data_IF_005946036973
#
_entry.id   IF_005946036973
#
_cell.length_a   1.000
_cell.length_b   1.000
_cell.length_c   1.000
_cell.angle_alpha   90.00
_cell.angle_beta   90.00
_cell.angle_gamma   90.00
#
_symmetry.space_group_name_H-M   'P 1'
#
loop_
_entity.id
_entity.type
_entity.pdbx_description
1 polymer ?
#
# COMPACT_ATOMS: atom_id res chain seq x y z
N UNK A 1 0.46 -1.48 -21.81
CA UNK A 1 -0.86 -1.32 -21.73
C UNK A 1 -1.58 -2.38 -22.67
N UNK A 2 -3.07 -2.47 -22.03
CA UNK A 2 -3.47 -3.97 -22.93
C UNK A 2 -5.44 -3.53 -22.60
N UNK A 3 -5.74 -3.78 -23.21
CA UNK A 3 -7.74 -3.77 -22.85
C UNK A 3 -8.26 -4.85 -23.81
N UNK A 4 -9.64 -5.10 -23.15
CA UNK A 4 -10.50 -5.95 -23.76
C UNK A 4 -11.88 -5.77 -24.00
N UNK A 5 -12.14 -4.40 -23.73
CA UNK A 5 -13.59 -3.73 -24.19
C UNK A 5 -13.34 -3.28 -25.98
N UNK A 6 -12.72 -2.48 -26.47
CA UNK A 6 -13.14 -2.13 -27.55
C UNK A 6 -11.79 -2.96 -28.81
N UNK A 7 -12.31 -3.75 -29.68
CA UNK A 7 -11.40 -4.45 -30.47
C UNK A 7 -10.87 -3.45 -31.70
N UNK A 8 -11.34 -2.28 -31.76
CA UNK A 8 -11.44 -1.07 -32.75
C UNK A 8 -10.07 -0.34 -32.08
N UNK A 9 -9.65 -0.56 -31.10
CA UNK A 9 -8.73 0.46 -30.27
C UNK A 9 -7.34 0.04 -30.07
N UNK A 10 -6.47 0.60 -29.77
CA UNK A 10 -4.90 0.06 -29.78
C UNK A 10 -4.48 -0.60 -28.45
N UNK A 11 -4.63 -1.96 -28.41
CA UNK A 11 -3.78 -2.64 -27.16
C UNK A 11 -5.23 -4.01 -26.94
N UNK A 12 -5.88 -3.98 -27.77
CA UNK A 12 -7.01 -5.02 -27.76
C UNK A 12 -6.23 -6.31 -27.61
N UNK A 13 -6.85 -6.97 -26.45
CA UNK A 13 -6.15 -8.20 -26.27
C UNK A 13 -6.74 -8.93 -24.78
N UNK A 14 -6.05 -10.64 -24.53
CA UNK A 14 -6.65 -10.76 -23.97
C UNK A 14 -5.88 -10.55 -22.32
N UNK A 15 -6.14 -9.83 -21.27
CA UNK A 15 -4.85 -9.55 -20.42
C UNK A 15 -4.69 -10.59 -19.62
N UNK A 16 -5.38 -11.73 -19.27
CA UNK A 16 -4.99 -12.73 -19.00
C UNK A 16 -3.71 -13.60 -19.38
N UNK A 17 -3.57 -13.32 -20.81
CA UNK A 17 -2.26 -14.04 -21.59
C UNK A 17 -1.17 -12.79 -21.74
N UNK A 18 -1.63 -11.65 -20.96
CA UNK A 18 -0.68 -10.59 -21.05
C UNK A 18 -0.06 -10.06 -19.55
N UNK A 19 0.25 -11.11 -18.40
CA UNK A 19 0.08 -10.44 -17.24
C UNK A 19 1.48 -8.78 -16.71
N UNK A 20 1.88 -9.37 -17.81
CA UNK A 20 2.99 -8.24 -17.80
C UNK A 20 2.59 -6.85 -17.84
N UNK A 21 1.40 -7.22 -19.09
CA UNK A 21 0.54 -5.57 -18.90
C UNK A 21 -0.43 -5.07 -18.04
N UNK A 22 -0.38 -3.60 -18.11
CA UNK A 22 -1.33 -3.01 -17.38
C UNK A 22 -3.08 -3.18 -17.96
N UNK A 23 -3.74 -3.34 -17.79
CA UNK A 23 -5.13 -3.90 -18.26
C UNK A 23 -5.63 -2.34 -17.98
N UNK A 24 -5.55 -0.98 -18.89
CA UNK A 24 -6.39 -0.39 -18.53
C UNK A 24 -7.83 0.05 -17.88
N UNK A 25 -8.58 -1.66 -18.38
CA UNK A 25 -9.92 -1.59 -16.86
C UNK A 25 -9.61 -2.63 -15.93
N UNK A 26 -8.51 -2.81 -15.72
CA UNK A 26 -8.31 -3.78 -14.27
C UNK A 26 -8.35 -3.12 -12.97
N UNK A 27 -8.64 -1.52 -13.04
CA UNK A 27 -9.13 -0.42 -12.00
C UNK A 27 -10.24 -0.58 -11.60
N UNK A 28 -10.71 0.11 -10.69
CA UNK A 28 -11.93 0.59 -10.01
C UNK A 28 -13.27 0.74 -11.25
N UNK A 29 -14.20 -0.01 -11.43
CA UNK A 29 -15.05 -0.04 -12.62
C UNK A 29 -15.61 1.40 -12.11
N UNK A 30 -15.79 2.29 -11.99
CA UNK A 30 -16.73 3.29 -11.51
C UNK A 30 -17.65 2.58 -12.21
N UNK A 31 -19.36 2.74 -11.75
CA UNK A 31 -20.14 2.79 -12.03
C UNK A 31 -20.22 3.62 -12.90
N UNK A 32 -21.20 3.51 -14.22
CA UNK A 32 -21.93 4.84 -15.13
C UNK A 32 -22.41 6.11 -14.30
N UNK A 33 -22.95 5.46 -12.96
CA UNK A 33 -24.03 6.31 -12.32
C UNK A 33 -23.91 5.95 -10.80
N UNK A 34 -22.43 6.69 -10.27
CA UNK A 34 -22.41 6.71 -8.62
C UNK A 34 -23.16 7.11 -8.04
N UNK A 35 -24.14 6.25 -6.96
CA UNK A 35 -25.29 6.36 -6.48
C UNK A 35 -24.32 7.90 -5.64
N UNK A 36 -25.29 8.38 -5.10
CA UNK A 36 -25.56 9.24 -4.59
C UNK A 36 -25.20 9.89 -3.36
N UNK A 37 -25.03 9.14 -2.24
CA UNK A 37 -23.98 8.31 -1.16
C UNK A 37 -22.79 7.95 -1.04
N UNK A 38 -22.27 7.34 -2.33
CA UNK A 38 -20.72 7.22 -2.50
C UNK A 38 -20.10 8.41 -3.02
N UNK A 39 -20.21 9.19 -3.67
CA UNK A 39 -20.55 10.60 -4.11
C UNK A 39 -20.09 10.98 -2.83
N UNK A 40 -20.79 11.04 -2.08
CA UNK A 40 -20.94 11.72 -0.70
C UNK A 40 -19.71 11.44 0.08
N UNK A 41 -19.69 10.24 0.04
CA UNK A 41 -18.76 9.35 1.33
C UNK A 41 -17.34 10.19 0.39
N UNK A 42 -16.95 10.02 -0.61
CA UNK A 42 -15.62 10.26 -1.37
C UNK A 42 -15.67 12.19 -0.99
N UNK A 43 -16.13 13.10 -0.91
CA UNK A 43 -16.24 13.99 -0.70
C UNK A 43 -15.97 14.23 0.66
N UNK A 44 -16.79 13.46 1.34
CA UNK A 44 -16.78 13.63 3.19
C UNK A 44 -15.16 13.16 3.35
N UNK A 45 -14.69 12.24 2.76
CA UNK A 45 -13.05 11.85 3.22
C UNK A 45 -12.20 12.91 2.09
N UNK A 46 -12.44 14.19 1.45
CA UNK A 46 -11.88 15.25 1.00
C UNK A 46 -10.96 14.66 -0.49
N UNK A 47 -11.42 13.27 -0.93
CA UNK A 47 -10.57 12.99 -1.91
C UNK A 47 -11.55 13.77 -3.79
N UNK A 48 -12.41 14.36 -2.97
CA UNK A 48 -13.18 15.27 -4.43
C UNK A 48 -13.64 16.77 -3.73
N UNK A 49 -12.50 18.07 -3.79
CA UNK A 49 -13.35 19.09 -3.32
C UNK A 49 -14.27 19.69 -3.46
N UNK A 50 -15.11 20.45 -2.53
CA UNK A 50 -16.56 20.48 -2.86
C UNK A 50 -17.12 21.53 -4.08
N UNK A 51 -15.99 22.14 -4.79
CA UNK A 51 -15.82 23.56 -5.92
C UNK A 51 -15.58 22.71 -7.13
N UNK A 52 -15.35 21.25 -7.23
CA UNK A 52 -14.21 20.59 -8.37
C UNK A 52 -15.87 19.78 -9.13
N UNK A 53 -15.92 20.01 -10.35
CA UNK A 53 -16.09 19.02 -11.17
C UNK A 53 -15.43 17.89 -11.42
N UNK A 54 -14.75 17.21 -10.77
CA UNK A 54 -13.78 16.47 -10.54
C UNK A 54 -14.34 15.23 -11.04
N UNK A 55 -14.10 14.48 -12.25
CA UNK A 55 -14.55 13.23 -13.05
C UNK A 55 -13.88 11.88 -11.55
N UNK A 56 -14.76 11.11 -11.05
CA UNK A 56 -13.85 10.59 -9.61
C UNK A 56 -12.97 9.82 -10.89
N UNK A 57 -13.40 9.50 -11.94
CA UNK A 57 -12.36 8.60 -13.05
C UNK A 57 -11.23 9.00 -13.62
N UNK A 58 -10.78 10.02 -12.99
CA UNK A 58 -9.25 11.25 -13.27
C UNK A 58 -8.20 10.17 -12.56
N UNK A 59 -8.57 9.24 -10.87
CA UNK A 59 -7.83 9.14 -10.53
C UNK A 59 -7.44 7.61 -10.79
N UNK A 60 -6.43 7.36 -11.75
CA UNK A 60 -6.45 5.93 -12.71
C UNK A 60 -5.90 4.86 -12.05
N UNK A 61 -5.01 5.66 -11.08
CA UNK A 61 -3.80 4.96 -10.12
C UNK A 61 -3.77 4.65 -8.85
N UNK A 62 -3.78 5.75 -8.72
CA UNK A 62 -3.82 6.30 -6.71
C UNK A 62 -1.98 5.77 -6.41
N UNK A 63 -1.06 6.01 -7.09
CA UNK A 63 0.25 5.43 -6.67
C UNK A 63 1.14 6.19 -5.38
N UNK A 64 0.76 5.71 -4.27
CA UNK A 64 0.86 5.94 -3.04
C UNK A 64 2.39 5.68 -2.35
N UNK A 65 2.73 4.41 -3.04
CA UNK A 65 3.97 3.99 -2.97
C UNK A 65 5.48 3.76 -3.60
N UNK A 66 6.70 4.11 -3.34
CA UNK A 66 7.93 3.58 -4.36
C UNK A 66 8.89 3.09 -3.20
N UNK A 67 9.51 2.43 -3.62
CA UNK A 67 10.70 1.44 -3.13
C UNK A 67 11.55 1.44 -3.80
N UNK A 68 13.24 1.29 -4.00
CA UNK A 68 13.68 1.18 -4.76
C UNK A 68 14.71 0.41 -4.00
N UNK A 69 15.28 -0.73 -4.60
CA UNK A 69 15.97 -1.89 -4.60
C UNK A 69 17.00 -1.82 -4.93
N UNK A 70 18.34 -1.62 -4.68
CA UNK A 70 19.67 -0.70 -5.56
C UNK A 70 20.29 -2.34 -5.90
N UNK A 71 20.19 -3.42 -5.02
CA UNK A 71 20.98 -4.84 -5.67
C UNK A 71 20.32 -5.14 -6.92
N UNK A 72 18.75 -5.01 -7.13
CA UNK A 72 18.53 -5.74 -8.50
C UNK A 72 17.88 -4.78 -9.44
N UNK A 73 18.52 -3.06 -8.95
CA UNK A 73 17.78 -2.14 -10.12
C UNK A 73 16.51 -2.17 -10.19
N UNK A 74 15.77 -2.51 -9.46
CA UNK A 74 14.02 -2.40 -9.31
C UNK A 74 13.17 -1.71 -8.53
N UNK A 75 11.97 -0.75 -9.56
CA UNK A 75 11.37 -0.36 -8.20
C UNK A 75 10.03 -1.22 -8.14
N UNK A 76 9.33 -1.20 -6.79
CA UNK A 76 8.79 -1.74 -6.31
C UNK A 76 7.51 -0.41 -5.88
N UNK A 77 5.84 -0.75 -6.42
CA UNK A 77 4.83 0.58 -6.40
C UNK A 77 4.14 0.48 -5.49
N UNK A 78 3.14 0.60 -4.82
CA UNK A 78 1.64 0.41 -4.50
C UNK A 78 0.57 1.22 -5.56
N UNK A 79 -0.12 0.73 -5.99
CA UNK A 79 -1.09 1.14 -7.05
C UNK A 79 -2.59 0.73 -6.08
N UNK A 80 -3.00 1.77 -5.69
CA UNK A 80 -4.30 1.59 -4.85
C UNK A 80 -5.16 1.25 -5.50
N UNK A 81 -5.39 1.85 -6.70
CA UNK A 81 -6.47 1.78 -7.51
C UNK A 81 -6.86 -0.01 -8.15
N UNK A 82 -5.81 -0.20 -8.62
CA UNK A 82 -5.89 -1.66 -8.55
C UNK A 82 -5.61 -2.65 -7.39
N UNK A 83 -5.83 -2.10 -5.98
CA UNK A 83 -5.38 -3.16 -5.26
C UNK A 83 -4.04 -4.09 -5.41
N UNK A 84 -3.29 -3.55 -5.95
CA UNK A 84 -1.96 -4.16 -6.21
C UNK A 84 -0.83 -3.72 -5.96
N UNK A 85 0.44 -4.66 -5.82
CA UNK A 85 2.04 -4.10 -5.83
C UNK A 85 2.54 -4.41 -7.14
N UNK A 86 3.15 -3.57 -8.06
CA UNK A 86 4.06 -3.86 -8.87
C UNK A 86 5.35 -3.63 -8.63
N UNK A 87 6.08 -4.66 -9.71
CA UNK A 87 7.64 -4.21 -9.63
C UNK A 87 8.08 -4.32 -11.24
N UNK A 88 8.48 -2.89 -11.40
CA UNK A 88 9.54 -2.46 -12.44
C UNK A 88 10.90 -2.61 -12.45
N UNK A 89 11.24 -2.34 -13.96
CA UNK A 89 12.57 -2.73 -14.24
C UNK A 89 13.32 -0.64 -14.25
N UNK A 90 13.98 -0.27 -13.56
CA UNK A 90 14.59 0.82 -13.67
C UNK A 90 15.66 0.60 -14.09
N UNK A 91 16.31 -0.01 -14.60
CA UNK A 91 17.61 0.27 -15.37
C UNK A 91 17.26 0.39 -17.07
N UNK A 92 15.79 0.67 -17.33
CA UNK A 92 15.55 1.05 -18.65
C UNK A 92 16.08 2.71 -19.09
N UNK A 93 16.24 2.82 -20.41
CA UNK A 93 15.60 4.03 -21.13
C UNK A 93 14.55 4.46 -21.16
N UNK A 94 13.68 6.02 -21.27
CA UNK A 94 12.96 5.80 -21.94
C UNK A 94 12.39 5.38 -22.78
N UNK A 95 13.48 5.16 -23.98
CA UNK A 95 12.68 4.25 -25.55
C UNK A 95 13.02 3.12 -24.86
N UNK A 96 13.46 2.07 -23.93
CA UNK A 96 13.20 0.89 -23.87
C UNK A 96 11.91 0.63 -22.58
N UNK A 97 11.56 1.34 -22.04
CA UNK A 97 10.22 1.62 -21.56
C UNK A 97 9.18 1.58 -22.14
N UNK A 98 9.29 2.30 -23.17
CA UNK A 98 8.35 2.48 -24.07
C UNK A 98 7.97 1.11 -24.96
N UNK A 99 8.54 0.14 -24.42
CA UNK A 99 8.42 -1.50 -25.62
C UNK A 99 8.40 -2.40 -24.23
N UNK A 100 8.75 -3.60 -24.90
CA UNK A 100 8.60 -5.16 -24.00
C UNK A 100 10.18 -5.35 -24.36
N UNK A 101 11.13 -4.60 -24.53
CA UNK A 101 12.36 -5.51 -24.50
C UNK A 101 13.47 -3.86 -24.16
N UNK A 102 14.46 -4.70 -23.47
CA UNK A 102 15.77 -3.52 -22.98
C UNK A 102 15.62 -3.86 -21.59
N UNK A 103 16.84 -3.14 -20.79
CA UNK A 103 16.50 -2.77 -19.40
C UNK A 103 17.56 -4.58 -18.92
N UNK A 104 18.20 -4.38 -17.68
CA UNK A 104 18.73 -5.52 -17.35
C UNK A 104 17.96 -6.39 -16.97
N UNK A 105 16.87 -6.67 -17.04
CA UNK A 105 15.81 -7.18 -17.39
C UNK A 105 14.89 -8.05 -18.30
N UNK A 106 15.74 -7.33 -19.16
CA UNK A 106 14.99 -7.75 -21.00
C UNK A 106 13.19 -7.83 -20.99
N UNK A 107 12.94 -6.98 -19.99
CA UNK A 107 11.62 -6.60 -20.10
C UNK A 107 10.79 -4.88 -20.58
N UNK A 108 11.55 -4.53 -20.94
CA UNK A 108 11.46 -2.82 -20.91
C UNK A 108 10.61 -1.61 -20.09
N UNK A 109 9.05 -1.90 -20.67
CA UNK A 109 8.11 -1.19 -19.94
C UNK A 109 6.78 -1.88 -19.36
N UNK A 110 7.11 -3.62 -19.48
CA UNK A 110 6.80 -4.42 -18.87
C UNK A 110 6.60 -4.59 -17.40
N UNK A 111 5.95 -5.24 -16.54
CA UNK A 111 6.04 -5.31 -15.34
C UNK A 111 6.64 -6.58 -15.26
N UNK A 112 7.73 -6.33 -14.33
CA UNK A 112 8.43 -7.71 -13.69
C UNK A 112 7.65 -8.50 -12.76
N UNK A 113 6.78 -8.19 -12.03
CA UNK A 113 6.19 -8.98 -11.41
C UNK A 113 4.66 -7.79 -10.89
N UNK A 114 3.51 -8.59 -10.25
CA UNK A 114 2.68 -8.02 -9.31
C UNK A 114 1.75 -8.53 -8.35
N UNK A 115 1.40 -8.25 -7.54
CA UNK A 115 0.65 -9.09 -6.07
C UNK A 115 -0.57 -8.21 -5.89
N UNK A 116 -1.07 -8.97 -5.51
CA UNK A 116 -2.67 -8.50 -4.30
C UNK A 116 -3.69 -8.45 -5.22
N UNK A 117 -4.23 -8.67 -5.85
CA UNK A 117 -5.89 -8.72 -7.12
C UNK A 117 -5.19 -8.95 -8.23
N UNK A 118 -5.39 -10.62 -8.10
CA UNK A 118 -5.10 -11.41 -9.51
C UNK A 118 -6.50 -10.84 -10.38
N UNK A 119 -7.73 -10.41 -10.13
CA UNK A 119 -8.51 -10.02 -10.73
C UNK A 119 -8.38 -9.21 -12.17
N UNK A 120 -7.66 -8.40 -12.06
CA UNK A 120 -7.03 -7.09 -12.42
C UNK A 120 -6.34 -7.11 -13.58
N UNK A 121 -6.11 -8.70 -13.94
CA UNK A 121 -5.85 -9.00 -15.28
C UNK A 121 -6.12 -10.77 -15.64
N UNK A 122 -7.07 -10.92 -14.69
CA UNK A 122 -7.84 -12.09 -15.30
C UNK A 122 -7.21 -13.20 -15.05
N UNK A 123 -6.57 -13.45 -13.86
CA UNK A 123 -5.58 -14.40 -13.25
C UNK A 123 -5.99 -14.94 -12.00
N UNK A 124 -7.06 -14.90 -11.41
CA UNK A 124 -7.73 -15.00 -10.37
C UNK A 124 -9.11 -14.74 -9.91
N UNK A 125 -10.02 -14.89 -8.97
CA UNK A 125 -10.86 -13.72 -8.22
C UNK A 125 -10.99 -13.88 -7.16
N UNK A 126 -12.19 -12.90 -6.43
CA UNK A 126 -12.42 -12.10 -5.47
C UNK A 126 -11.43 -13.33 -4.05
N UNK A 127 -11.64 -14.83 -3.74
CA UNK A 127 -10.73 -15.61 -3.09
C UNK A 127 -9.39 -15.58 -3.05
N UNK A 128 -8.81 -14.60 -4.46
CA UNK A 128 -7.47 -14.70 -4.32
C UNK A 128 -7.02 -13.61 -4.41
N UNK A 129 -8.14 -12.25 -4.07
CA UNK A 129 -6.99 -10.81 -3.55
C UNK A 129 -6.62 -11.23 -2.32
N UNK A 130 -6.03 -10.16 -1.87
CA UNK A 130 -5.34 -10.25 -0.49
C UNK A 130 -5.27 -8.39 -0.14
N UNK A 131 -4.73 -7.77 -1.02
CA UNK A 131 -4.76 -5.96 -0.93
C UNK A 131 -6.38 -5.35 -0.81
N UNK A 132 -6.26 -4.48 -0.59
CA UNK A 132 -7.86 -3.95 -0.20
C UNK A 132 -7.07 -1.96 0.55
N UNK A 133 -7.18 -1.50 -0.78
CA UNK A 133 -6.79 -0.13 -0.73
C UNK A 133 -5.15 0.31 0.12
N UNK A 134 -4.46 -0.84 -0.69
CA UNK A 134 -2.83 -0.75 0.40
C UNK A 134 -1.65 0.31 0.14
N UNK A 135 -0.77 0.57 0.79
CA UNK A 135 -0.28 1.74 1.05
C UNK A 135 1.29 1.03 1.25
N UNK A 136 2.10 1.92 0.69
CA UNK A 136 3.59 1.92 1.98
C UNK A 136 3.88 0.87 1.48
N UNK A 137 4.46 0.04 0.17
CA UNK A 137 4.85 -1.01 -0.24
C UNK A 137 6.82 -1.03 0.14
N UNK A 138 7.30 -1.61 0.89
CA UNK A 138 8.48 -1.94 0.80
C UNK A 138 9.32 -2.70 1.06
N UNK A 139 10.74 -2.90 0.56
CA UNK A 139 11.45 -3.74 0.41
C UNK A 139 12.12 -3.82 1.78
N UNK A 140 12.01 -5.34 2.46
CA UNK A 140 13.02 -5.58 3.70
C UNK A 140 14.28 -4.79 3.08
N UNK A 141 15.04 -4.46 3.62
CA UNK A 141 16.36 -4.02 3.24
C UNK A 141 17.69 -4.83 3.96
N UNK A 142 18.97 -5.47 2.67
CA UNK A 142 19.65 -6.14 3.38
C UNK A 142 20.36 -5.99 4.58
N UNK A 143 20.13 -7.16 5.35
CA UNK A 143 20.63 -7.13 7.02
C UNK A 143 19.76 -7.36 8.01
N UNK A 144 18.22 -6.91 7.52
CA UNK A 144 16.75 -7.31 8.41
C UNK A 144 16.37 -8.38 7.97
N UNK A 145 15.86 -9.04 9.16
CA UNK A 145 15.29 -10.44 9.15
C UNK A 145 13.95 -10.60 7.65
N UNK A 146 14.43 -11.07 7.26
CA UNK A 146 13.49 -10.86 5.29
C UNK A 146 14.03 -10.35 4.56
N UNK A 147 15.13 -9.98 4.71
CA UNK A 147 15.78 -8.98 3.43
C UNK A 147 15.70 -9.68 2.07
N UNK A 148 14.97 -8.58 1.13
CA UNK A 148 14.84 -9.10 -0.11
C UNK A 148 12.92 -9.24 -0.45
N UNK A 149 12.34 -9.52 0.95
CA UNK A 149 10.92 -9.41 0.65
C UNK A 149 10.43 -8.17 0.91
N UNK A 150 9.32 -8.20 0.35
CA UNK A 150 8.00 -7.35 0.51
C UNK A 150 7.24 -6.96 1.74
N UNK A 151 6.92 -5.68 2.31
CA UNK A 151 5.88 -5.29 3.47
C UNK A 151 5.10 -4.65 2.52
N UNK A 152 3.86 -5.28 2.97
CA UNK A 152 2.53 -4.17 2.59
C UNK A 152 1.99 -3.62 3.50
N UNK A 153 1.49 -2.27 3.77
CA UNK A 153 -0.44 -2.59 4.72
C UNK A 153 -1.34 -2.34 3.75
N UNK A 154 -2.34 -3.45 4.07
CA UNK A 154 -3.19 -3.38 3.56
C UNK A 154 -4.67 -2.41 4.19
N UNK A 155 -4.93 -2.06 3.95
CA UNK A 155 -6.08 -0.98 4.79
C UNK A 155 -7.45 -1.45 4.97
N UNK A 156 -7.79 -1.96 3.83
CA UNK A 156 -9.45 -2.59 3.95
C UNK A 156 -10.03 -3.84 3.82
N UNK A 157 -9.56 -4.97 4.48
CA UNK A 157 -9.15 -5.85 4.14
C UNK A 157 -10.77 -6.14 4.85
N UNK A 158 -11.57 -7.53 3.57
CA UNK A 158 -13.00 -7.75 4.07
C UNK A 158 -12.77 -8.55 5.62
N UNK A 159 -13.39 -8.64 6.51
CA UNK A 159 -13.32 -9.15 7.38
C UNK A 159 -14.66 -10.18 8.28
N UNK A 160 -15.02 -10.88 9.07
CA UNK A 160 -16.65 -11.66 9.20
C UNK A 160 -17.37 -10.30 9.77
N UNK A 161 -16.58 -9.69 10.77
CA UNK A 161 -17.95 -8.66 11.30
C UNK A 161 -17.25 -7.34 11.25
N UNK A 162 -16.30 -7.08 10.23
CA UNK A 162 -16.39 -5.37 10.02
C UNK A 162 -14.90 -5.63 8.84
N UNK A 163 -14.80 -4.46 8.31
CA UNK A 163 -13.60 -4.65 7.75
C UNK A 163 -12.43 -3.98 8.55
N UNK A 164 -11.00 -4.63 8.44
CA UNK A 164 -10.11 -4.40 9.10
C UNK A 164 -8.49 -3.86 8.01
N UNK A 165 -7.52 -3.30 9.00
CA UNK A 165 -6.35 -3.43 8.69
C UNK A 165 -5.20 -4.97 8.47
N UNK A 166 -4.55 -5.43 7.41
CA UNK A 166 -3.79 -6.05 7.85
C UNK A 166 -2.04 -5.85 7.17
N UNK A 167 -1.09 -6.48 7.44
CA UNK A 167 0.21 -6.14 7.08
C UNK A 167 0.47 -7.43 6.64
N UNK A 168 1.13 -7.79 5.53
CA UNK A 168 1.52 -8.38 4.57
C UNK A 168 2.85 -8.42 4.23
N UNK A 169 3.83 -9.56 4.77
CA UNK A 169 5.03 -9.96 4.45
C UNK A 169 4.92 -11.02 3.31
N UNK A 170 5.29 -10.71 1.65
CA UNK A 170 5.31 -11.24 1.11
C UNK A 170 6.88 -12.17 0.41
N UNK A 171 7.43 -12.87 0.43
CA UNK A 171 8.85 -13.34 -0.45
C UNK A 171 8.32 -13.57 -2.02
N UNK A 172 8.29 -12.75 -3.30
CA UNK A 172 8.79 -13.19 -4.75
C UNK A 172 9.31 -13.68 -4.94
N UNK A 173 9.06 -15.28 -5.49
CA UNK A 173 9.89 -16.24 -5.77
C UNK A 173 10.26 -16.16 -7.34
N UNK A 174 12.03 -16.24 -7.44
CA UNK A 174 12.74 -16.01 -8.89
C UNK A 174 13.00 -16.93 -8.92
N UNK A 175 13.20 -17.58 -10.17
CA UNK A 175 14.07 -18.81 -11.10
C UNK A 175 15.51 -18.48 -10.67
N UNK A 176 16.56 -19.13 -10.90
CA UNK A 176 17.60 -19.42 -11.30
C UNK A 176 18.51 -18.28 -11.78
N UNK A 177 17.60 -17.47 -12.65
CA UNK A 177 18.11 -16.28 -13.72
C UNK A 177 17.87 -15.02 -12.82
N UNK A 178 16.94 -14.92 -11.86
CA UNK A 178 16.77 -13.94 -11.02
C UNK A 178 14.93 -13.47 -11.39
N UNK A 179 14.57 -14.10 -12.59
CA UNK A 179 13.30 -13.89 -13.25
C UNK A 179 12.08 -14.20 -12.03
N UNK A 180 11.03 -13.34 -11.83
CA UNK A 180 10.08 -13.47 -11.18
C UNK A 180 8.97 -15.00 -11.55
N UNK A 181 9.30 -15.97 -11.15
CA UNK A 181 8.44 -17.60 -11.03
C UNK A 181 7.11 -16.93 -12.17
N UNK A 182 6.24 -17.44 -12.75
CA UNK A 182 4.98 -16.98 -13.36
C UNK A 182 4.64 -18.62 -13.97
N UNK A 183 3.74 -19.98 -13.46
CA UNK A 183 3.28 -21.10 -13.82
C UNK A 183 1.80 -21.01 -14.39
N UNK A 184 2.31 -21.31 -15.83
CA UNK A 184 0.74 -21.55 -17.08
C UNK A 184 0.03 -20.28 -16.31
N UNK A 185 -1.27 -20.62 -16.06
CA UNK A 185 -2.06 -19.58 -16.39
C UNK A 185 -2.84 -19.10 -14.78
N UNK A 186 -1.67 -19.84 -14.02
CA UNK A 186 -1.44 -19.07 -12.32
C UNK A 186 -1.40 -17.68 -12.45
N UNK A 187 -1.96 -16.62 -11.16
CA UNK A 187 -1.75 -15.77 -10.95
C UNK A 187 0.01 -15.85 -10.32
N UNK A 188 0.85 -14.45 -10.42
CA UNK A 188 1.72 -14.22 -9.81
C UNK A 188 1.71 -14.46 -8.22
N UNK A 189 2.62 -15.34 -7.43
CA UNK A 189 2.43 -15.36 -6.02
C UNK A 189 3.50 -14.95 -5.28
N UNK A 190 3.61 -14.98 -3.43
CA UNK A 190 2.51 -16.04 -3.68
C UNK A 190 1.20 -16.12 -3.21
N UNK A 191 0.58 -17.29 -2.78
CA UNK A 191 -0.76 -17.21 -2.61
C UNK A 191 -0.91 -17.12 -1.20
N UNK A 192 -0.03 -17.50 -0.61
CA UNK A 192 0.12 -17.12 1.07
C UNK A 192 1.02 -15.96 1.14
N UNK A 193 1.09 -15.08 2.32
CA UNK A 193 1.97 -14.63 2.62
C UNK A 193 2.82 -15.13 4.20
N UNK A 194 4.30 -14.63 3.51
CA UNK A 194 5.77 -15.39 4.51
C UNK A 194 5.13 -14.78 6.12
N UNK A 195 4.59 -13.82 6.26
CA UNK A 195 3.71 -13.45 7.46
C UNK A 195 2.95 -12.50 7.53
N UNK A 196 1.90 -12.42 8.42
CA UNK A 196 0.97 -11.37 8.54
C UNK A 196 0.37 -11.04 9.58
N UNK A 197 0.20 -9.66 10.31
CA UNK A 197 -0.17 -8.92 10.95
C UNK A 197 -1.66 -8.26 10.80
N UNK A 198 -2.72 -8.83 11.42
CA UNK A 198 -3.81 -8.22 12.31
C UNK A 198 -3.95 -8.44 13.86
N UNK A 199 -4.71 -7.21 14.34
CA UNK A 199 -5.08 -7.27 15.84
C UNK A 199 -5.83 -8.72 15.85
N UNK A 200 -5.38 -8.95 17.44
CA UNK A 200 -6.58 -10.19 17.70
C UNK A 200 -8.12 -9.47 17.62
N UNK A 201 -8.18 -8.26 18.14
CA UNK A 201 -9.48 -7.56 17.96
C UNK A 201 -9.41 -6.88 16.78
N UNK A 202 -9.91 -7.06 15.17
CA UNK A 202 -9.76 -6.56 14.42
C UNK A 202 -10.17 -5.40 14.23
N UNK A 203 -11.46 -4.71 15.29
CA UNK A 203 -12.09 -3.31 15.26
C UNK A 203 -10.99 -1.96 15.65
N UNK A 204 -10.23 -3.05 16.55
CA UNK A 204 -8.72 -2.11 17.23
C UNK A 204 -7.76 -1.63 16.44
N UNK A 205 -8.06 -2.69 14.98
CA UNK A 205 -6.57 -2.17 14.01
C UNK A 205 -7.14 -2.10 12.70
N UNK A 206 -8.62 -0.52 12.56
CA UNK A 206 -8.57 -0.57 10.96
C UNK A 206 -7.70 1.38 10.86
N UNK A 207 -7.41 1.31 9.76
CA UNK A 207 -6.82 2.39 9.42
C UNK A 207 -7.23 2.55 7.78
N UNK A 208 -8.42 3.29 7.58
CA UNK A 208 -9.12 3.08 6.25
C UNK A 208 -7.96 3.93 4.88
N UNK A 209 -7.38 4.53 5.08
CA UNK A 209 -6.38 5.28 4.26
C UNK A 209 -4.93 5.50 5.00
N UNK A 210 -4.04 6.07 4.32
CA UNK A 210 -2.29 6.19 4.55
C UNK A 210 -1.92 4.82 4.80
N UNK A 211 -0.82 4.91 6.51
CA UNK A 211 -0.12 4.12 6.77
C UNK A 211 1.12 3.43 6.25
N UNK A 212 1.84 2.44 6.87
CA UNK A 212 2.63 1.81 6.69
C UNK A 212 3.20 0.80 7.76
N UNK A 213 4.30 -0.02 6.98
CA UNK A 213 5.47 -1.12 7.69
C UNK A 213 6.69 -1.63 7.79
N UNK A 214 7.47 -1.31 8.77
CA UNK A 214 8.98 -1.99 8.17
C UNK A 214 9.36 -2.42 9.42
N UNK A 215 9.95 -3.46 9.02
CA UNK A 215 10.88 -4.40 9.49
C UNK A 215 11.73 -3.75 10.16
N UNK A 216 12.22 -4.30 11.47
CA UNK A 216 13.20 -3.56 12.51
C UNK A 216 14.39 -4.63 12.40
N UNK A 217 15.88 -4.28 13.07
CA UNK A 217 17.12 -5.31 13.41
C UNK A 217 16.53 -6.22 14.25
N UNK A 218 15.62 -6.53 15.53
CA UNK A 218 15.44 -7.48 16.14
C UNK A 218 14.57 -8.48 15.38
N UNK A 219 13.72 -7.83 14.58
CA UNK A 219 12.68 -8.98 14.25
C UNK A 219 11.08 -8.39 14.13
N UNK A 220 11.36 -7.33 15.02
CA UNK A 220 10.09 -6.72 15.50
C UNK A 220 9.66 -5.92 14.05
N UNK A 221 8.41 -5.60 13.65
CA UNK A 221 8.17 -4.64 12.66
C UNK A 221 7.07 -3.36 13.42
N UNK A 222 8.06 -1.95 13.35
CA UNK A 222 6.89 -1.00 13.39
C UNK A 222 5.89 -0.80 12.44
N UNK A 223 4.46 -0.85 12.87
CA UNK A 223 3.33 -0.56 12.20
C UNK A 223 2.71 0.75 12.15
N UNK A 224 2.83 1.76 11.61
CA UNK A 224 2.40 3.19 11.58
C UNK A 224 0.64 3.35 11.05
N UNK A 225 -0.49 2.89 11.88
CA UNK A 225 -2.25 2.95 11.23
C UNK A 225 -2.14 4.58 11.86
N UNK A 226 -1.82 5.04 10.19
CA UNK A 226 -2.20 6.51 9.98
C UNK A 226 -3.63 7.10 10.17
N UNK A 227 -4.63 6.72 9.98
CA UNK A 227 -5.59 7.82 9.69
C UNK A 227 -5.80 7.90 11.65
N UNK A 228 -5.87 6.74 12.55
CA UNK A 228 -5.88 6.30 14.01
C UNK A 228 -4.90 7.29 14.43
N UNK A 229 -3.56 7.84 14.17
CA UNK A 229 -2.64 8.28 14.31
C UNK A 229 -1.65 7.55 15.18
N UNK A 230 -1.52 6.34 15.40
CA UNK A 230 -1.06 5.07 16.21
C UNK A 230 -0.09 4.67 15.52
N UNK A 231 0.99 4.47 16.92
CA UNK A 231 2.45 3.79 15.97
C UNK A 231 2.90 2.46 17.15
N UNK A 232 2.93 1.07 16.62
CA UNK A 232 3.38 0.12 17.59
C UNK A 232 4.46 -0.77 17.10
N UNK A 233 4.78 -1.40 17.72
CA UNK A 233 5.94 -2.42 17.35
C UNK A 233 5.44 -3.66 18.27
N UNK A 234 5.29 -4.39 16.58
CA UNK A 234 4.98 -6.15 17.20
C UNK A 234 6.40 -6.82 16.89
N UNK A 235 6.31 -8.09 17.74
CA UNK A 235 7.36 -9.34 17.63
C UNK A 235 7.06 -10.03 16.50
N UNK A 236 7.76 -10.93 16.08
CA UNK A 236 7.61 -11.86 14.28
C UNK A 236 6.14 -12.38 15.27
N UNK A 237 5.97 -13.31 16.49
CA UNK A 237 4.89 -13.88 16.73
C UNK A 237 3.85 -12.78 17.12
N UNK A 238 3.26 -12.20 16.63
CA UNK A 238 2.24 -10.25 16.58
C UNK A 238 2.37 -9.96 18.25
N UNK A 239 3.08 -10.09 19.22
CA UNK A 239 2.83 -9.30 20.58
C UNK A 239 3.25 -7.99 20.00
N UNK A 240 2.33 -6.76 20.95
CA UNK A 240 3.03 -5.55 20.92
C UNK A 240 3.29 -5.55 21.44
N UNK A 241 4.33 -4.80 21.86
CA UNK A 241 5.58 -4.57 23.12
C UNK A 241 5.74 -2.71 22.93
N UNK A 242 5.26 -2.52 22.18
CA UNK A 242 5.63 -1.06 22.00
C UNK A 242 4.54 -0.06 21.32
N UNK A 243 4.02 1.07 22.03
CA UNK A 243 2.82 1.54 21.40
C UNK A 243 2.76 3.25 21.80
N UNK A 244 2.30 4.34 20.68
CA UNK A 244 2.10 5.40 20.83
C UNK A 244 1.07 6.07 20.20
N UNK A 245 0.04 6.63 20.25
CA UNK A 245 -1.07 7.70 19.86
C UNK A 245 -0.54 9.34 19.76
N UNK A 246 -0.50 9.65 18.79
CA UNK A 246 -0.62 11.19 18.01
C UNK A 246 -1.53 11.73 19.11
N UNK A 247 -0.65 12.97 19.67
CA UNK A 247 -1.52 14.04 20.53
C UNK A 247 -1.76 14.95 19.58
N UNK A 248 -0.97 15.18 18.50
CA UNK A 248 -1.28 16.70 17.65
C UNK A 248 -1.98 16.37 16.49
N UNK A 249 -2.98 16.98 16.35
CA UNK A 249 -4.08 17.68 15.52
C UNK A 249 -3.29 18.43 14.90
N UNK A 250 -3.34 18.47 13.57
CA UNK A 250 -2.49 19.71 13.01
C UNK A 250 -3.39 21.26 13.35
N UNK A 251 -2.30 22.09 13.78
CA UNK A 251 -2.82 23.50 13.87
C UNK A 251 -3.31 24.29 12.53
N UNK A 252 -2.74 23.62 11.82
CA UNK A 252 -3.35 24.41 10.51
C UNK A 252 -4.86 24.45 10.18
N UNK A 253 -4.98 26.23 9.69
CA UNK A 253 -6.15 26.32 9.86
C UNK A 253 -5.83 26.64 8.18
N UNK A 254 -7.61 26.80 7.29
CA UNK A 254 -7.76 27.54 6.61
C UNK A 254 -8.01 29.10 6.74
N UNK A 255 -7.88 30.25 6.09
CA UNK A 255 -8.09 31.57 6.02
C UNK A 255 -9.80 31.72 7.04
N UNK A 256 -10.75 31.32 6.45
CA UNK A 256 -11.72 31.01 7.31
C UNK A 256 -12.04 30.51 8.52
N UNK A 257 -10.52 29.88 9.23
CA UNK A 257 -10.95 29.10 10.18
C UNK A 257 -11.29 27.73 10.38
N UNK A 258 -11.45 26.93 9.59
CA UNK A 258 -11.87 25.17 9.63
C UNK A 258 -10.44 24.80 9.44
N UNK A 259 -10.40 23.55 9.28
CA UNK A 259 -9.58 22.60 9.04
C UNK A 259 -8.84 22.47 7.59
N UNK A 260 -7.35 22.50 7.10
CA UNK A 260 -7.94 22.36 5.38
C UNK A 260 -7.79 20.89 4.95
N UNK A 261 -8.36 19.71 5.53
CA UNK A 261 -8.59 18.64 5.19
C UNK A 261 -9.98 18.04 6.18
N UNK A 262 -10.90 17.67 5.38
CA UNK A 262 -12.30 17.13 5.94
C UNK A 262 -12.12 15.93 6.88
N UNK A 263 -10.72 15.74 7.64
CA UNK A 263 -10.46 14.43 8.80
C UNK A 263 -11.08 14.69 9.68
N UNK A 264 -11.91 15.62 9.84
CA UNK A 264 -12.80 15.36 11.19
C UNK A 264 -12.77 14.66 12.15
N UNK A 265 -13.09 13.03 11.31
CA UNK A 265 -13.18 11.77 12.27
C UNK A 265 -11.60 11.57 12.01
N UNK A 266 -10.72 11.89 11.71
CA UNK A 266 -8.83 11.60 11.68
C UNK A 266 -8.11 12.70 12.26
N UNK A 267 -8.69 13.11 13.20
CA UNK A 267 -7.87 14.37 13.53
C UNK A 267 -6.38 14.61 13.66
N UNK A 268 -6.07 13.02 14.43
CA UNK A 268 -4.46 12.61 14.33
C UNK A 268 -3.82 11.53 13.42
N UNK A 269 -4.52 11.77 11.97
CA UNK A 269 -4.33 11.28 10.48
C UNK A 269 -2.61 11.42 10.77
N UNK A 270 -2.05 10.85 10.83
CA UNK A 270 -0.23 10.99 10.44
C UNK A 270 -0.03 9.90 9.06
N UNK A 271 0.69 10.47 8.23
CA UNK A 271 0.97 9.95 6.69
C UNK A 271 1.60 8.64 6.54
N UNK A 272 2.79 8.50 7.26
CA UNK A 272 3.72 7.30 7.80
C UNK A 272 4.39 8.00 8.84
N UNK A 273 5.51 6.99 9.23
CA UNK A 273 6.21 7.07 10.37
C UNK A 273 7.68 6.43 9.81
N UNK A 274 8.32 6.47 10.10
CA UNK A 274 10.08 6.12 10.43
C UNK A 274 10.73 5.61 11.55
N UNK A 275 11.21 4.87 11.89
CA UNK A 275 12.20 4.55 13.27
C UNK A 275 13.50 4.85 13.27
N UNK A 276 14.01 5.98 13.84
CA UNK A 276 15.14 6.62 13.73
C UNK A 276 15.53 5.41 14.76
N UNK A 277 16.95 4.54 14.55
CA UNK A 277 17.70 3.73 15.66
C UNK A 277 18.32 4.94 16.52
N UNK A 278 18.46 3.99 17.77
CA UNK A 278 19.24 5.45 18.72
C UNK A 278 20.56 5.71 18.06
N UNK A 279 21.61 4.56 17.50
CA UNK A 279 22.79 4.47 16.79
C UNK A 279 22.82 5.17 15.84
N UNK A 280 21.66 5.72 14.97
CA UNK A 280 21.58 6.59 14.11
C UNK A 280 22.66 7.90 14.30
N UNK A 281 23.36 8.42 13.31
CA UNK A 281 24.68 9.31 13.35
C UNK A 281 24.00 10.63 13.70
N UNK A 282 22.50 11.04 13.43
CA UNK A 282 22.29 12.60 14.00
C UNK A 282 21.82 12.01 15.42
N UNK A 283 21.86 11.28 15.84
CA UNK A 283 21.67 11.07 17.68
C UNK A 283 22.32 10.92 18.33
N UNK A 284 23.75 10.99 17.70
CA UNK A 284 24.80 10.84 18.77
C UNK A 284 25.03 12.05 19.59
N UNK A 285 25.77 12.18 20.91
CA UNK A 285 25.76 13.20 21.73
C UNK A 285 23.75 13.78 22.22
N UNK A 286 23.15 13.07 21.89
CA UNK A 286 21.36 13.31 22.29
C UNK A 286 21.32 12.33 23.48
N UNK A 287 20.66 13.59 24.55
CA UNK A 287 20.10 11.68 25.40
C UNK A 287 18.74 11.60 24.90
N UNK A 288 18.61 10.43 24.87
CA UNK A 288 17.38 9.78 24.37
C UNK A 288 16.62 9.25 25.73
N UNK A 289 15.89 10.00 26.55
CA UNK A 289 14.94 9.80 27.64
C UNK A 289 13.64 9.35 27.02
N UNK A 290 13.12 7.71 27.18
CA UNK A 290 12.31 7.23 27.14
C UNK A 290 10.81 8.20 27.82
N UNK A 291 9.68 8.24 26.78
CA UNK A 291 8.43 8.10 28.11
C UNK A 291 8.20 7.51 28.71
N UNK A 292 8.25 7.98 30.01
CA UNK A 292 7.58 6.68 30.95
C UNK A 292 7.10 7.92 32.09
N UNK A 293 5.87 7.28 32.79
CA UNK A 293 5.01 6.30 32.03
C UNK A 293 4.61 7.09 30.58
N UNK A 294 4.36 6.26 29.58
CA UNK A 294 3.55 6.36 27.97
C UNK A 294 2.52 7.43 28.42
N UNK A 295 2.23 8.60 27.76
CA UNK A 295 0.89 9.37 27.86
C UNK A 295 -0.09 8.41 27.88
N UNK A 296 -1.00 9.23 28.54
CA UNK A 296 -2.31 8.00 28.48
C UNK A 296 -2.81 8.24 27.07
N UNK A 297 -3.57 6.79 27.12
CA UNK A 297 -4.05 6.81 25.41
C UNK A 297 -5.29 7.26 25.58
N UNK A 298 -5.48 8.48 24.60
CA UNK A 298 -6.86 8.91 24.54
C UNK A 298 -7.18 8.43 22.84
N UNK A 299 -8.11 7.43 22.47
CA UNK A 299 -8.44 7.02 21.46
C UNK A 299 -9.71 8.39 20.34
N UNK A 300 -9.49 8.32 19.65
CA UNK A 300 -10.54 9.24 18.98
C UNK A 300 -11.92 8.67 19.15
N UNK A 301 -12.97 9.74 19.53
CA UNK A 301 -14.29 9.17 19.80
C UNK A 301 -14.92 8.58 18.97
N UNK A 302 -15.30 7.55 19.03
CA UNK A 302 -15.93 6.58 18.08
C UNK A 302 -17.00 7.73 17.13
N UNK A 303 -16.37 7.02 15.89
CA UNK A 303 -17.57 7.27 14.96
C UNK A 303 -18.93 7.34 15.03
N UNK A 304 -19.76 8.20 15.88
CA UNK A 304 -21.57 8.08 16.02
C UNK A 304 -21.70 7.75 14.37
N UNK A 305 -22.44 6.52 14.59
CA UNK A 305 -23.34 6.06 13.36
C UNK A 305 -24.55 7.21 12.56
#
# INVERSE_FOLDING_TARGET
MIQDRDASLGGYGDPSAHPERIDINGGPQLPEDMAEDELTRFREVGHVPSDSDHDPASDLMHTNGIAYNAALDQIAVSIHAYNEIWILDHSTTTEEAAGSTGGRWGRGGDLLYRWGNPSSYGRGGDAEQRTFGQHDVRWIPEGLPGAGHLLVFSNNVPGPEAVHSEVFEIAPRTDDAGHYVLTGSDPFGPTTPTWSYTAPDQASFHSPFISGAHRLPDGHTLITSGAQGRFFEVTPEGEIVWEYWSRTSGDVRMPDGSLPHPVEQFPYAVFRATKILPDHPALQARALTPLDPQPPVVPPPLATE
#
